data_IF_640756327426
#
_entry.id   IF_640756327426
#
_cell.length_a   1.000
_cell.length_b   1.000
_cell.length_c   1.000
_cell.angle_alpha   90.00
_cell.angle_beta   90.00
_cell.angle_gamma   90.00
#
_symmetry.space_group_name_H-M   'P 1'
#
loop_
_entity.id
_entity.type
_entity.pdbx_description
1 polymer ?
#
# COMPACT_ATOMS: atom_id res chain seq x y z
N UNK A 1 -10.41 20.10 -11.11
CA UNK A 1 -10.71 20.12 -12.30
C UNK A 1 -11.66 20.27 -12.75
N UNK A 2 -12.48 21.48 -12.91
CA UNK A 2 -13.88 22.16 -12.53
C UNK A 2 -14.36 22.24 -14.04
N UNK A 3 -13.80 21.67 -15.53
CA UNK A 3 -14.58 21.55 -16.22
C UNK A 3 -15.59 21.28 -16.58
N UNK A 4 -16.73 21.40 -17.14
CA UNK A 4 -18.15 20.08 -17.13
C UNK A 4 -17.80 19.13 -17.50
N UNK A 5 -17.23 19.32 -18.95
CA UNK A 5 -17.14 18.05 -19.40
C UNK A 5 -16.21 17.03 -18.58
N UNK A 6 -15.92 17.30 -18.35
CA UNK A 6 -14.76 16.79 -16.83
C UNK A 6 -15.45 15.82 -15.86
N UNK A 7 -16.77 16.56 -15.50
CA UNK A 7 -17.86 16.02 -14.48
C UNK A 7 -19.21 15.88 -15.04
N UNK A 8 -19.46 15.42 -16.17
CA UNK A 8 -20.89 14.88 -16.49
C UNK A 8 -20.72 13.40 -15.43
N UNK A 9 -22.03 13.25 -15.21
CA UNK A 9 -22.49 12.30 -14.29
C UNK A 9 -21.90 11.77 -13.11
N UNK A 10 -20.71 12.98 -12.78
CA UNK A 10 -20.13 12.86 -11.82
C UNK A 10 -21.14 14.03 -10.71
N UNK A 11 -21.77 14.92 -10.61
CA UNK A 11 -22.15 16.45 -10.28
C UNK A 11 -22.35 16.07 -8.78
N UNK A 12 -21.86 15.00 -8.09
CA UNK A 12 -21.89 14.96 -6.54
C UNK A 12 -20.10 14.79 -6.14
N UNK A 13 -19.46 13.99 -6.65
CA UNK A 13 -17.91 13.69 -6.90
C UNK A 13 -17.58 14.60 -8.03
N UNK A 14 -17.38 15.77 -7.91
CA UNK A 14 -16.23 16.86 -8.78
C UNK A 14 -14.88 16.50 -8.77
N UNK A 15 -14.29 16.37 -9.54
CA UNK A 15 -12.93 15.86 -9.75
C UNK A 15 -12.37 17.37 -9.09
N UNK A 16 -11.31 16.52 -7.75
CA UNK A 16 -10.46 17.41 -7.07
C UNK A 16 -9.21 16.71 -7.25
N UNK A 17 -7.81 17.68 -7.21
CA UNK A 17 -6.43 17.05 -6.95
C UNK A 17 -6.65 15.85 -6.14
N UNK A 18 -5.87 14.87 -6.12
CA UNK A 18 -5.79 13.86 -5.58
C UNK A 18 -4.97 14.28 -4.26
N UNK A 19 -5.07 13.92 -3.44
CA UNK A 19 -4.19 14.28 -1.89
C UNK A 19 -3.94 12.77 -2.02
N UNK A 20 -2.42 12.51 -1.42
CA UNK A 20 -2.03 11.68 -1.14
C UNK A 20 -1.95 11.18 0.41
N UNK A 21 -2.41 9.68 0.41
CA UNK A 21 -3.46 9.57 1.61
C UNK A 21 -1.43 9.41 2.57
N UNK A 22 -1.27 8.87 3.39
CA UNK A 22 -0.02 8.37 4.88
C UNK A 22 0.09 7.36 4.68
N UNK A 23 1.18 7.09 4.37
CA UNK A 23 1.85 5.92 4.42
C UNK A 23 1.20 5.06 5.65
N UNK A 24 0.80 3.90 5.29
CA UNK A 24 0.88 2.78 6.51
C UNK A 24 2.16 2.02 7.10
N UNK A 25 3.09 2.49 7.68
CA UNK A 25 4.40 1.58 8.52
C UNK A 25 3.76 1.08 9.25
N UNK A 26 3.11 0.71 10.19
CA UNK A 26 2.36 0.22 11.18
C UNK A 26 1.79 -1.39 11.02
N UNK A 27 1.53 -1.84 10.12
CA UNK A 27 0.23 -3.13 10.24
C UNK A 27 0.83 -4.17 10.32
N UNK A 28 0.66 -4.16 11.48
CA UNK A 28 0.92 -5.21 12.59
C UNK A 28 0.80 -7.03 11.60
N UNK A 29 -0.24 -6.83 10.93
CA UNK A 29 -0.62 -7.82 10.26
C UNK A 29 0.75 -8.46 9.48
N UNK A 30 1.14 -7.82 8.83
CA UNK A 30 1.93 -7.66 7.78
C UNK A 30 3.33 -7.85 8.36
N UNK A 31 3.23 -6.98 9.09
CA UNK A 31 4.83 -7.38 9.94
C UNK A 31 4.80 -8.81 10.78
N UNK A 32 3.69 -8.89 11.25
CA UNK A 32 3.50 -10.74 11.57
C UNK A 32 3.77 -11.61 10.50
N UNK A 33 3.31 -11.23 9.42
CA UNK A 33 3.48 -12.62 8.09
C UNK A 33 4.86 -12.60 8.18
N UNK A 34 5.83 -10.80 7.59
CA UNK A 34 7.22 -11.19 7.46
C UNK A 34 7.88 -11.88 8.56
N UNK A 35 7.41 -11.84 9.57
CA UNK A 35 8.22 -12.49 11.12
C UNK A 35 8.13 -14.19 10.38
N UNK A 36 7.34 -14.55 10.28
CA UNK A 36 6.82 -15.72 9.54
C UNK A 36 7.42 -16.01 8.34
N UNK A 37 8.17 -15.58 7.82
CA UNK A 37 8.77 -15.01 6.80
C UNK A 37 10.43 -15.32 6.78
N UNK A 38 10.67 -15.16 7.77
CA UNK A 38 12.12 -15.36 8.18
C UNK A 38 12.93 -13.66 8.44
N UNK A 39 12.32 -12.47 8.01
CA UNK A 39 12.60 -11.30 8.38
C UNK A 39 12.45 -10.85 10.01
N UNK A 40 13.31 -10.21 10.51
CA UNK A 40 13.53 -9.52 11.75
C UNK A 40 12.41 -8.70 12.07
N UNK A 41 11.90 -8.25 13.38
CA UNK A 41 11.20 -7.06 13.25
C UNK A 41 11.69 -5.62 13.25
N UNK A 42 12.87 -5.56 13.68
CA UNK A 42 13.87 -4.31 13.66
C UNK A 42 14.26 -4.00 12.50
N UNK A 43 14.83 -4.97 11.26
CA UNK A 43 15.14 -5.09 10.02
C UNK A 43 14.20 -4.30 9.34
N UNK A 44 12.65 -4.86 9.82
CA UNK A 44 11.55 -4.67 8.68
C UNK A 44 11.30 -3.20 9.27
N UNK A 45 11.13 -2.78 10.28
CA UNK A 45 11.08 -1.49 10.90
C UNK A 45 11.94 -0.21 10.44
N UNK A 46 13.23 -0.60 10.37
CA UNK A 46 14.33 -0.19 9.99
C UNK A 46 14.32 0.33 8.68
N UNK A 47 14.02 -1.03 7.64
CA UNK A 47 13.54 -0.82 6.08
C UNK A 47 12.36 0.17 5.62
N UNK A 48 11.69 -0.39 6.65
CA UNK A 48 10.66 0.76 6.32
C UNK A 48 10.36 2.17 6.64
N UNK A 49 10.96 2.92 8.06
CA UNK A 49 11.13 4.20 8.38
C UNK A 49 12.16 4.83 7.73
N UNK A 50 13.57 3.96 7.08
CA UNK A 50 14.58 4.66 6.16
C UNK A 50 13.70 4.43 4.81
N UNK A 51 12.54 4.21 4.35
CA UNK A 51 12.18 4.30 2.87
C UNK A 51 13.64 3.42 1.89
N UNK A 52 13.85 2.40 2.09
CA UNK A 52 14.74 1.60 1.36
C UNK A 52 14.91 1.66 0.00
N UNK A 53 13.27 0.89 -0.06
CA UNK A 53 13.35 0.10 -1.30
C UNK A 53 13.99 -0.88 -1.97
N UNK A 54 14.12 -1.91 -0.66
CA UNK A 54 14.92 -3.04 -1.09
C UNK A 54 14.05 -4.20 -0.63
N UNK A 55 14.14 -5.52 -0.30
CA UNK A 55 13.52 -7.22 -0.62
C UNK A 55 12.64 -6.67 0.61
N UNK A 56 13.29 -6.02 1.62
CA UNK A 56 12.31 -6.27 2.86
C UNK A 56 10.79 -4.83 2.72
N UNK A 57 11.86 -3.64 2.37
CA UNK A 57 10.18 -2.80 1.97
C UNK A 57 9.42 -3.66 1.05
N UNK A 58 10.13 -4.00 -0.26
CA UNK A 58 9.44 -4.64 -1.51
C UNK A 58 8.27 -5.45 -0.77
N UNK A 59 8.84 -6.83 -0.07
CA UNK A 59 7.65 -7.29 0.22
C UNK A 59 6.97 -6.61 1.30
N UNK A 60 6.93 -6.08 2.38
CA UNK A 60 6.02 -5.28 3.02
C UNK A 60 4.62 -4.95 1.67
N UNK A 61 4.97 -3.66 0.89
CA UNK A 61 4.44 -3.21 -0.08
C UNK A 61 3.42 -4.23 -0.91
N UNK A 62 4.18 -5.32 -1.24
CA UNK A 62 3.44 -6.52 -1.93
C UNK A 62 2.11 -6.88 -1.11
N UNK A 63 2.52 -7.49 0.47
CA UNK A 63 1.85 -7.91 0.83
C UNK A 63 0.39 -6.84 1.26
N UNK A 64 0.14 -6.02 0.66
CA UNK A 64 -0.54 -4.91 1.18
C UNK A 64 -1.88 -5.07 0.07
N UNK A 65 -1.14 -5.74 -1.27
CA UNK A 65 -2.26 -5.93 -2.25
C UNK A 65 -2.98 -7.21 -2.62
N UNK A 66 -4.45 -6.72 -3.25
CA UNK A 66 -5.01 -7.99 -3.31
C UNK A 66 -4.13 -8.99 -3.50
N UNK A 67 -4.22 -9.90 -3.15
CA UNK A 67 -3.92 -11.34 -3.47
C UNK A 67 -3.71 -12.10 -4.80
N UNK A 68 -3.29 -12.65 -5.47
CA UNK A 68 -3.70 -13.23 -6.90
C UNK A 68 -5.21 -13.95 -6.43
N UNK A 69 -5.87 -14.49 -7.28
CA UNK A 69 -6.97 -15.56 -6.93
C UNK A 69 -6.55 -16.84 -7.22
N UNK A 70 -6.61 -17.01 -6.13
CA UNK A 70 -6.31 -18.63 -6.17
C UNK A 70 -6.98 -19.52 -6.52
N UNK A 71 -6.56 -19.59 -8.00
CA UNK A 71 -7.15 -21.00 -8.88
C UNK A 71 -6.69 -22.29 -8.59
N UNK A 72 -7.80 -22.61 -7.50
CA UNK A 72 -7.36 -24.32 -7.20
C UNK A 72 -8.19 -25.02 -8.36
N UNK A 73 -6.86 -25.57 -9.07
CA UNK A 73 -7.69 -26.30 -10.22
C UNK A 73 -7.27 -27.85 -9.63
#
# INVERSE_FOLDING_TARGET
MKDRWMNVGHEEEELKPYTEPEPDFNDTKRIDIMVTMGFSREEIHESLVKQKYDEVMATYLLLGRKPPEVSFI
#
